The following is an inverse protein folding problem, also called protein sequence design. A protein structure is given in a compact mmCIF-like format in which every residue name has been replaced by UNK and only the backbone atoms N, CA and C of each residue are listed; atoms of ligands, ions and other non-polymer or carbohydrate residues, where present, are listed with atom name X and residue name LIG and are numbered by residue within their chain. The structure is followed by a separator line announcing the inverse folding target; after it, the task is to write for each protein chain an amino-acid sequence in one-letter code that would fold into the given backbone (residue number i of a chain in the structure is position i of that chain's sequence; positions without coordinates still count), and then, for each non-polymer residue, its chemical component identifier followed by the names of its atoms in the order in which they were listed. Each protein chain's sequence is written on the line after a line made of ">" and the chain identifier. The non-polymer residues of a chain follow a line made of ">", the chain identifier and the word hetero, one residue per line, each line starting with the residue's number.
data_IF_839212744144
#
_entry.id   IF_839212744144
#
_cell.length_a   1.000
_cell.length_b   1.000
_cell.length_c   1.000
_cell.angle_alpha   90.00
_cell.angle_beta   90.00
_cell.angle_gamma   90.00
#
_symmetry.space_group_name_H-M   'P 1'
#
loop_
_entity.id
_entity.type
_entity.pdbx_description
1 polymer ?
#
# COMPACT_ATOMS: atom_id res chain seq x y z
N UNK A 1 -81.73 -49.24 -73.82
CA UNK A 1 -81.18 -49.43 -75.54
C UNK A 1 -80.37 -48.14 -75.53
N UNK A 2 -79.29 -48.55 -76.13
CA UNK A 2 -78.09 -47.71 -76.68
C UNK A 2 -77.20 -46.87 -75.33
N UNK A 3 -76.02 -48.16 -75.37
CA UNK A 3 -75.18 -47.86 -76.18
C UNK A 3 -74.56 -46.04 -76.40
N UNK A 4 -72.84 -45.39 -76.02
CA UNK A 4 -71.81 -46.40 -76.21
C UNK A 4 -70.90 -45.21 -75.29
N UNK A 5 -69.94 -46.37 -75.10
CA UNK A 5 -68.15 -45.80 -75.28
C UNK A 5 -67.58 -44.44 -75.28
N UNK A 6 -66.47 -44.11 -74.69
CA UNK A 6 -65.01 -43.84 -74.75
C UNK A 6 -64.41 -42.98 -73.65
N UNK A 7 -63.57 -43.74 -72.98
CA UNK A 7 -61.63 -43.61 -72.72
C UNK A 7 -61.01 -42.61 -73.44
N UNK A 8 -59.86 -42.31 -72.89
CA UNK A 8 -59.56 -41.67 -71.28
C UNK A 8 -58.48 -40.92 -70.96
N UNK A 9 -57.83 -40.44 -69.90
CA UNK A 9 -57.52 -39.47 -69.56
C UNK A 9 -56.22 -39.06 -68.20
N UNK A 10 -55.95 -40.17 -67.98
CA UNK A 10 -54.67 -40.14 -67.55
C UNK A 10 -54.68 -39.17 -65.82
N UNK A 11 -54.16 -39.95 -64.91
CA UNK A 11 -52.87 -39.28 -63.51
C UNK A 11 -53.39 -38.58 -62.66
N UNK A 12 -53.75 -39.04 -61.55
CA UNK A 12 -52.44 -39.69 -60.60
C UNK A 12 -53.13 -39.93 -59.08
N UNK A 13 -53.57 -41.17 -58.43
CA UNK A 13 -53.88 -41.70 -57.94
C UNK A 13 -52.63 -41.74 -56.70
N UNK A 14 -52.76 -40.75 -55.93
CA UNK A 14 -51.83 -40.72 -54.87
C UNK A 14 -52.22 -41.69 -53.89
N UNK A 15 -51.98 -42.67 -53.36
CA UNK A 15 -52.52 -44.10 -52.50
C UNK A 15 -51.57 -43.97 -51.39
N UNK A 16 -51.65 -42.97 -50.07
CA UNK A 16 -51.75 -43.69 -48.55
C UNK A 16 -50.30 -44.44 -48.79
N UNK A 17 -49.66 -44.06 -47.79
CA UNK A 17 -49.29 -45.09 -46.06
C UNK A 17 -48.20 -44.11 -45.54
N UNK A 18 -48.47 -43.69 -44.87
CA UNK A 18 -47.66 -43.90 -43.19
C UNK A 18 -47.48 -42.52 -42.64
N UNK A 19 -47.41 -41.76 -41.61
CA UNK A 19 -46.47 -41.28 -40.64
C UNK A 19 -47.46 -40.69 -39.67
N UNK A 20 -47.64 -41.86 -38.70
CA UNK A 20 -48.34 -41.86 -37.33
C UNK A 20 -46.58 -40.80 -36.26
N UNK A 21 -46.65 -39.76 -36.29
CA UNK A 21 -45.63 -39.55 -35.12
C UNK A 21 -46.33 -37.83 -34.28
N UNK A 22 -46.62 -38.46 -33.04
CA UNK A 22 -46.32 -37.66 -32.05
C UNK A 22 -46.23 -36.08 -31.35
N UNK A 23 -47.77 -36.35 -30.94
CA UNK A 23 -48.01 -35.15 -29.94
C UNK A 23 -46.66 -35.10 -28.87
N UNK A 24 -45.76 -34.30 -29.43
CA UNK A 24 -44.48 -34.32 -28.76
C UNK A 24 -44.72 -32.93 -27.59
N UNK A 25 -44.56 -33.26 -26.53
CA UNK A 25 -44.91 -31.92 -25.56
C UNK A 25 -43.39 -31.07 -26.01
N UNK A 26 -44.20 -29.48 -25.19
CA UNK A 26 -43.53 -28.45 -24.92
C UNK A 26 -42.01 -29.08 -24.44
N UNK A 27 -40.84 -29.06 -24.58
CA UNK A 27 -39.62 -29.25 -24.41
C UNK A 27 -39.20 -28.56 -23.87
N UNK A 28 -39.41 -27.10 -23.58
CA UNK A 28 -39.54 -26.24 -22.88
C UNK A 28 -40.16 -25.93 -21.89
N UNK A 29 -40.50 -26.83 -20.90
CA UNK A 29 -41.50 -26.58 -19.32
C UNK A 29 -41.74 -24.88 -19.00
N UNK A 30 -42.51 -24.18 -18.55
CA UNK A 30 -42.65 -22.74 -17.88
C UNK A 30 -41.51 -22.80 -16.80
N UNK A 31 -41.40 -23.99 -16.16
CA UNK A 31 -40.13 -24.58 -14.98
C UNK A 31 -38.75 -24.31 -15.53
N UNK A 32 -38.47 -24.34 -16.94
CA UNK A 32 -37.28 -24.29 -17.46
C UNK A 32 -37.01 -22.69 -17.98
N UNK A 33 -38.19 -22.12 -18.50
CA UNK A 33 -38.26 -20.92 -18.31
C UNK A 33 -37.56 -19.88 -17.42
N UNK A 34 -38.90 -20.76 -16.25
CA UNK A 34 -37.99 -19.62 -14.85
C UNK A 34 -36.76 -19.60 -14.62
N UNK A 35 -36.34 -21.27 -14.67
CA UNK A 35 -34.92 -21.39 -14.35
C UNK A 35 -33.69 -21.22 -15.40
N UNK A 36 -33.99 -20.72 -16.74
CA UNK A 36 -32.89 -20.00 -17.64
C UNK A 36 -33.20 -18.29 -16.79
N UNK A 37 -34.40 -17.51 -16.98
CA UNK A 37 -34.67 -16.26 -16.04
C UNK A 37 -33.59 -16.18 -14.52
N UNK A 38 -33.99 -17.10 -13.72
CA UNK A 38 -33.37 -17.18 -12.60
C UNK A 38 -31.73 -17.15 -12.53
N UNK A 39 -31.54 -18.07 -13.72
CA UNK A 39 -30.22 -18.47 -13.91
C UNK A 39 -29.57 -16.63 -14.68
N UNK A 40 -30.54 -16.38 -15.70
CA UNK A 40 -29.39 -15.34 -16.15
C UNK A 40 -30.00 -14.22 -14.88
N UNK A 41 -30.90 -14.01 -14.14
CA UNK A 41 -30.67 -13.16 -13.09
C UNK A 41 -29.91 -13.25 -12.26
N UNK A 42 -29.24 -14.27 -12.28
CA UNK A 42 -28.65 -14.50 -10.97
C UNK A 42 -26.86 -14.15 -11.36
N UNK A 43 -26.79 -14.64 -12.88
CA UNK A 43 -25.68 -14.27 -13.29
C UNK A 43 -25.45 -12.81 -13.83
N UNK A 44 -26.59 -12.22 -14.06
CA UNK A 44 -26.97 -10.39 -14.30
C UNK A 44 -25.88 -10.00 -12.44
N UNK A 45 -26.94 -10.42 -11.96
CA UNK A 45 -26.30 -10.43 -10.49
C UNK A 45 -25.28 -10.10 -9.92
N UNK A 46 -24.84 -11.58 -10.03
CA UNK A 46 -23.07 -12.12 -9.80
C UNK A 46 -22.42 -11.07 -10.89
N UNK A 47 -22.40 -10.61 -12.31
CA UNK A 47 -21.66 -9.81 -13.09
C UNK A 47 -21.56 -8.26 -12.61
N UNK A 48 -22.80 -7.94 -11.74
CA UNK A 48 -22.95 -6.53 -11.05
C UNK A 48 -22.35 -6.65 -9.97
N UNK A 49 -22.68 -7.67 -9.17
CA UNK A 49 -22.02 -7.70 -7.58
C UNK A 49 -20.21 -8.71 -7.60
N UNK A 50 -20.01 -8.66 -8.89
CA UNK A 50 -19.00 -8.74 -9.10
C UNK A 50 -17.94 -7.62 -9.37
N UNK A 51 -18.72 -6.23 -9.63
CA UNK A 51 -18.03 -5.04 -9.23
C UNK A 51 -17.88 -4.45 -7.92
N UNK A 52 -18.29 -5.18 -7.18
CA UNK A 52 -17.24 -5.23 -5.95
C UNK A 52 -15.94 -4.93 -6.13
N UNK A 53 -14.91 -3.66 -6.55
CA UNK A 53 -13.53 -3.88 -6.72
C UNK A 53 -13.46 -4.29 -5.79
N UNK A 54 -12.89 -5.63 -4.98
CA UNK A 54 -11.69 -5.85 -4.11
C UNK A 54 -10.67 -4.24 -4.39
N UNK A 55 -10.67 -3.41 -3.73
CA UNK A 55 -9.50 -3.02 -3.56
C UNK A 55 -8.79 -4.05 -3.60
N UNK A 56 -7.63 -3.73 -4.33
CA UNK A 56 -6.26 -4.56 -4.61
C UNK A 56 -5.76 -3.15 -3.83
N UNK A 57 -4.75 -3.80 -2.75
CA UNK A 57 -3.70 -3.22 -2.16
C UNK A 57 -2.88 -2.65 -3.35
N UNK A 58 -2.79 -1.85 -3.59
CA UNK A 58 -1.66 -1.37 -4.71
C UNK A 58 -0.35 -2.08 -4.63
N UNK A 59 -0.06 -3.18 -5.55
CA UNK A 59 1.48 -3.94 -5.22
C UNK A 59 2.41 -3.00 -6.05
N UNK A 60 3.38 -2.40 -5.51
CA UNK A 60 4.26 -2.03 -5.98
C UNK A 60 4.89 -2.75 -6.88
N UNK A 61 5.04 -2.98 -8.06
CA UNK A 61 5.94 -3.71 -8.94
C UNK A 61 6.90 -3.90 -8.43
N UNK A 62 7.76 -5.01 -8.37
CA UNK A 62 9.05 -5.68 -7.83
C UNK A 62 9.58 -4.66 -9.13
N UNK A 63 10.03 -3.60 -9.11
CA UNK A 63 11.55 -3.14 -9.54
C UNK A 63 12.48 -3.62 -9.26
N UNK A 64 14.06 -4.11 -9.91
CA UNK A 64 14.83 -4.52 -9.10
C UNK A 64 15.64 -3.51 -8.10
N UNK A 65 15.52 -3.72 -6.52
CA UNK A 65 15.91 -2.74 -5.94
C UNK A 65 15.74 -1.11 -5.76
N UNK A 66 14.63 -0.84 -4.54
CA UNK A 66 14.05 -0.34 -3.84
C UNK A 66 13.54 -0.26 -2.69
N UNK A 67 15.10 -0.35 -1.65
CA UNK A 67 14.36 -0.35 0.11
C UNK A 67 13.07 -0.34 0.47
N UNK A 68 12.45 -1.34 0.74
CA UNK A 68 10.94 -1.03 1.07
C UNK A 68 10.62 0.18 2.76
N UNK A 69 10.29 1.12 1.95
CA UNK A 69 9.43 2.00 2.82
C UNK A 69 9.53 2.35 4.27
N UNK A 70 11.15 3.44 4.40
CA UNK A 70 11.18 4.05 5.22
C UNK A 70 9.92 5.64 5.42
N UNK A 71 8.84 4.87 5.41
CA UNK A 71 7.45 5.39 4.96
C UNK A 71 6.53 6.48 6.38
N UNK A 72 7.09 6.41 7.18
CA UNK A 72 7.10 7.10 8.13
C UNK A 72 8.00 8.23 8.59
N UNK A 73 7.69 9.65 8.19
CA UNK A 73 7.71 10.72 8.45
C UNK A 73 8.30 11.11 9.82
N UNK A 74 9.52 11.37 10.43
CA UNK A 74 9.65 11.89 11.50
C UNK A 74 8.94 12.95 12.32
N UNK A 75 9.03 14.11 10.86
CA UNK A 75 8.45 15.51 10.74
C UNK A 75 6.69 14.94 11.34
N UNK A 76 6.15 14.52 10.27
CA UNK A 76 4.73 14.06 10.70
C UNK A 76 4.55 13.34 12.09
N UNK A 77 5.35 12.04 12.08
CA UNK A 77 5.46 11.87 14.01
C UNK A 77 5.20 12.76 15.19
N UNK A 78 6.12 14.26 14.70
CA UNK A 78 6.40 15.18 15.77
C UNK A 78 4.56 16.13 15.31
N UNK A 79 4.39 16.02 14.27
CA UNK A 79 3.14 17.33 14.56
C UNK A 79 2.13 16.19 15.17
N UNK A 80 1.77 15.16 14.29
CA UNK A 80 0.48 13.86 15.24
C UNK A 80 0.73 14.28 16.34
N UNK A 81 1.92 13.78 17.11
CA UNK A 81 2.28 14.15 18.75
C UNK A 81 2.15 15.03 19.37
N UNK A 82 2.11 16.29 18.40
CA UNK A 82 2.59 17.76 19.22
C UNK A 82 4.15 18.05 20.04
N UNK A 83 4.76 17.30 19.07
CA UNK A 83 6.18 17.50 19.36
C UNK A 83 7.07 18.19 18.86
N UNK A 84 8.03 19.25 19.90
CA UNK A 84 8.60 20.13 18.99
C UNK A 84 10.31 19.94 18.93
N UNK A 85 10.58 19.26 19.88
CA UNK A 85 12.16 18.67 20.02
C UNK A 85 12.05 17.18 19.55
N UNK A 86 12.98 16.94 18.55
CA UNK A 86 13.50 16.02 18.30
C UNK A 86 14.73 15.49 18.89
N UNK A 87 15.56 14.66 19.23
CA UNK A 87 16.47 14.13 19.55
C UNK A 87 17.09 12.74 19.13
N UNK A 88 18.08 12.86 18.12
CA UNK A 88 18.46 12.22 17.11
C UNK A 88 19.94 11.73 18.04
N UNK A 89 19.74 9.59 18.20
CA UNK A 89 21.09 9.37 18.66
C UNK A 89 21.76 7.97 17.83
N UNK A 90 23.25 9.12 18.16
CA UNK A 90 24.52 7.74 16.87
C UNK A 90 25.12 6.87 18.55
N UNK A 91 24.62 5.46 18.65
CA UNK A 91 25.20 5.12 19.65
C UNK A 91 24.92 3.28 19.60
N UNK A 92 26.70 2.85 19.45
CA UNK A 92 26.49 1.28 19.70
C UNK A 92 26.48 0.54 20.85
N UNK A 93 26.44 1.39 21.98
CA UNK A 93 26.36 0.31 23.18
C UNK A 93 25.21 1.03 23.87
N UNK A 94 24.15 1.87 23.89
CA UNK A 94 22.96 2.43 24.01
C UNK A 94 23.43 3.44 25.08
N UNK A 95 24.69 3.91 25.21
CA UNK A 95 24.41 5.29 25.98
C UNK A 95 23.94 6.11 25.83
N UNK A 96 24.66 6.91 24.34
CA UNK A 96 23.86 7.67 23.84
C UNK A 96 22.65 7.88 23.56
N UNK A 97 22.16 7.06 23.64
CA UNK A 97 20.61 6.84 23.52
C UNK A 97 19.70 6.79 24.51
N UNK A 98 20.60 6.36 25.89
CA UNK A 98 19.97 6.99 26.95
C UNK A 98 20.02 8.26 27.20
N UNK A 99 20.98 8.90 27.43
CA UNK A 99 21.31 10.23 27.31
C UNK A 99 19.94 11.13 26.37
N UNK A 100 19.93 10.66 25.53
CA UNK A 100 18.58 11.20 24.24
C UNK A 100 17.30 11.05 24.82
N UNK A 101 17.10 9.82 25.10
CA UNK A 101 15.94 9.31 25.80
C UNK A 101 15.93 10.12 27.36
N UNK A 102 16.82 10.63 28.43
CA UNK A 102 16.61 11.29 29.26
C UNK A 102 16.31 12.76 28.99
N UNK A 103 17.09 13.85 27.78
CA UNK A 103 16.88 15.23 27.13
C UNK A 103 15.54 14.94 26.85
N UNK A 104 14.77 13.95 26.25
CA UNK A 104 13.40 13.87 25.61
C UNK A 104 12.36 14.36 26.47
N UNK A 105 12.94 13.31 27.40
CA UNK A 105 11.49 13.58 29.44
C UNK A 105 11.75 14.93 29.42
N UNK A 106 13.45 15.25 29.72
CA UNK A 106 13.31 16.30 30.62
C UNK A 106 12.93 18.17 29.69
N UNK A 107 12.60 17.75 28.39
CA UNK A 107 12.37 18.77 27.39
C UNK A 107 10.76 19.17 28.28
N UNK A 108 9.54 18.23 28.90
CA UNK A 108 8.85 17.83 29.09
C UNK A 108 8.87 19.15 30.72
N UNK A 109 9.68 19.20 31.77
CA UNK A 109 9.91 20.25 32.53
C UNK A 109 10.17 21.52 31.91
N UNK A 110 10.45 21.85 31.13
CA UNK A 110 10.20 23.20 30.46
C UNK A 110 9.16 23.46 29.62
N UNK A 111 8.30 22.99 29.54
CA UNK A 111 6.74 23.18 28.30
C UNK A 111 7.17 22.46 27.47
N UNK A 112 8.35 22.11 26.82
CA UNK A 112 8.35 21.60 25.84
C UNK A 112 8.35 19.63 25.30
N UNK A 113 7.83 19.40 24.19
CA UNK A 113 7.41 17.60 24.23
C UNK A 113 8.81 17.37 22.94
N UNK A 114 9.40 16.47 23.80
CA UNK A 114 11.10 15.71 22.75
C UNK A 114 9.99 14.39 22.69
N UNK A 115 11.01 13.82 21.47
CA UNK A 115 11.29 12.85 21.41
C UNK A 115 12.68 12.03 21.33
N UNK A 116 13.09 10.91 21.18
CA UNK A 116 14.51 10.62 21.29
C UNK A 116 14.40 9.53 19.67
N UNK A 117 14.96 9.69 18.87
CA UNK A 117 14.72 8.55 17.74
C UNK A 117 16.22 8.43 16.80
N UNK A 118 16.30 7.20 16.21
CA UNK A 118 17.47 6.60 15.63
C UNK A 118 17.76 7.13 14.29
N UNK A 119 18.50 8.11 14.03
CA UNK A 119 18.60 8.30 12.56
C UNK A 119 18.77 7.33 11.88
N UNK A 120 19.11 6.23 11.55
CA UNK A 120 19.01 4.81 10.83
C UNK A 120 17.42 4.90 10.26
N UNK A 121 16.36 5.12 11.37
CA UNK A 121 15.10 4.92 11.10
C UNK A 121 14.51 5.88 10.10
N UNK A 122 15.13 6.48 10.24
CA UNK A 122 14.29 7.92 9.27
C UNK A 122 15.17 8.71 8.11
N UNK A 123 14.77 9.29 6.95
CA UNK A 123 15.19 10.07 5.61
C UNK A 123 15.86 11.33 6.49
N UNK A 124 16.89 11.51 6.94
CA UNK A 124 17.48 13.33 7.16
C UNK A 124 17.18 14.07 6.09
N UNK A 125 17.33 13.62 4.79
CA UNK A 125 16.90 14.75 3.70
C UNK A 125 16.07 15.51 3.86
N UNK A 126 14.98 14.93 5.17
CA UNK A 126 13.48 16.21 6.08
C UNK A 126 13.93 17.04 6.79
N UNK A 127 15.63 17.01 7.55
CA UNK A 127 15.42 17.75 8.42
C UNK A 127 15.39 19.65 7.96
N UNK A 128 15.20 19.52 7.07
CA UNK A 128 14.88 21.36 6.59
C UNK A 128 12.85 21.87 6.51
N UNK A 129 12.40 20.47 6.84
CA UNK A 129 10.90 20.52 7.34
C UNK A 129 11.07 20.70 8.75
N UNK A 130 12.08 20.38 9.43
CA UNK A 130 12.04 20.91 10.75
C UNK A 130 11.61 22.31 11.18
N UNK A 131 11.43 23.41 9.91
CA UNK A 131 10.91 24.52 10.32
C UNK A 131 9.31 24.88 9.64
N UNK A 132 8.54 23.93 9.92
CA UNK A 132 7.31 23.93 9.67
C UNK A 132 6.84 23.67 10.52
N UNK A 133 7.38 23.56 11.81
CA UNK A 133 7.24 23.76 13.32
C UNK A 133 6.99 24.18 14.06
N UNK A 134 6.90 25.21 14.27
CA UNK A 134 6.99 26.13 15.60
C UNK A 134 7.05 26.03 16.42
N UNK A 135 8.87 26.78 17.22
CA UNK A 135 9.78 26.44 18.09
C UNK A 135 10.18 25.45 18.22
N UNK A 136 11.01 24.67 16.92
CA UNK A 136 11.27 23.16 16.90
C UNK A 136 12.91 23.17 17.23
N UNK A 137 13.59 22.29 17.68
CA UNK A 137 14.54 22.19 18.14
C UNK A 137 14.84 20.95 17.66
N UNK A 138 16.38 20.49 16.85
CA UNK A 138 16.83 19.41 16.89
C UNK A 138 17.98 19.16 17.94
N UNK A 139 18.23 18.26 18.24
CA UNK A 139 19.35 17.88 18.92
C UNK A 139 20.40 16.27 18.60
N UNK A 140 21.26 16.67 18.32
CA UNK A 140 22.16 14.98 17.88
C UNK A 140 23.18 14.84 19.11
N UNK A 141 22.97 13.53 19.53
CA UNK A 141 23.62 13.17 20.79
C UNK A 141 24.73 11.80 20.02
N UNK A 142 25.62 12.05 19.63
CA UNK A 142 26.39 11.29 18.60
C UNK A 142 27.79 10.92 19.15
N UNK A 143 27.85 9.73 19.54
CA UNK A 143 29.14 8.83 19.79
C UNK A 143 30.39 8.67 19.14
N UNK A 144 31.22 8.51 19.41
CA UNK A 144 32.33 8.55 18.14
C UNK A 144 33.09 7.42 18.42
N UNK A 145 33.32 6.13 17.29
CA UNK A 145 34.37 5.16 17.70
C UNK A 145 35.93 5.48 17.21
N UNK A 146 36.77 4.79 17.74
CA UNK A 146 38.00 4.61 16.98
C UNK A 146 38.97 6.03 17.11
N UNK A 147 39.35 6.01 15.90
CA UNK A 147 40.19 7.06 15.49
C UNK A 147 38.96 8.57 15.54
N UNK A 148 37.90 8.31 15.70
CA UNK A 148 36.55 9.53 15.11
C UNK A 148 35.67 9.42 14.31
N UNK A 149 35.65 7.55 14.05
CA UNK A 149 34.41 7.68 12.97
C UNK A 149 33.30 7.73 13.55
N UNK A 150 31.60 7.34 12.88
CA UNK A 150 30.59 7.89 13.51
C UNK A 150 30.25 6.28 14.02
N UNK A 151 28.93 5.94 14.65
CA UNK A 151 28.43 4.65 15.09
C UNK A 151 27.52 4.34 13.52
N UNK A 152 27.34 3.04 13.86
CA UNK A 152 27.20 1.94 13.14
C UNK A 152 25.82 2.40 12.19
N UNK A 153 24.83 3.30 13.45
CA UNK A 153 23.35 3.53 13.09
C UNK A 153 23.36 5.15 12.73
N UNK A 154 24.51 5.27 12.40
CA UNK A 154 24.52 7.15 12.55
C UNK A 154 25.17 7.22 10.89
N UNK A 155 25.92 5.58 10.47
CA UNK A 155 26.74 5.97 9.30
C UNK A 155 25.84 6.55 8.07
N UNK A 156 24.91 6.22 7.82
CA UNK A 156 23.90 6.56 6.78
C UNK A 156 23.84 8.37 6.98
N UNK A 157 23.60 8.71 7.98
CA UNK A 157 23.29 10.47 8.24
C UNK A 157 24.80 11.17 8.05
N UNK A 158 25.91 10.23 8.23
CA UNK A 158 27.23 10.93 8.03
C UNK A 158 27.27 11.07 6.57
N UNK A 159 27.35 9.70 6.14
CA UNK A 159 27.68 9.75 4.49
C UNK A 159 26.74 10.86 3.72
N UNK A 160 25.29 10.59 4.36
CA UNK A 160 24.08 12.17 3.98
C UNK A 160 25.03 13.20 3.61
N UNK A 161 24.91 13.77 5.06
CA UNK A 161 25.97 15.01 5.41
C UNK A 161 26.94 15.50 5.03
N UNK A 162 27.90 14.37 4.31
CA UNK A 162 29.19 14.58 3.64
C UNK A 162 28.71 15.17 1.99
N UNK A 163 27.47 14.21 1.57
CA UNK A 163 27.07 14.51 0.22
C UNK A 163 25.60 15.79 -0.16
N UNK A 164 25.36 16.14 0.67
CA UNK A 164 24.46 16.96 0.74
C UNK A 164 24.70 18.62 0.23
N UNK A 165 24.00 19.16 -0.38
CA UNK A 165 23.93 20.61 -0.60
C UNK A 165 22.35 21.11 0.01
N UNK A 166 21.74 20.71 1.00
CA UNK A 166 20.74 20.85 1.51
C UNK A 166 20.56 22.43 2.23
N UNK A 167 19.86 22.82 1.57
CA UNK A 167 20.14 24.65 2.45
C UNK A 167 19.26 24.00 3.79
N UNK A 168 19.35 24.13 5.30
CA UNK A 168 19.29 24.01 6.28
C UNK A 168 19.17 25.66 7.09
N UNK A 169 18.80 26.65 6.82
CA UNK A 169 18.66 27.72 7.03
C UNK A 169 17.15 27.83 7.81
N UNK A 170 17.32 28.19 9.28
CA UNK A 170 16.76 28.11 10.10
C UNK A 170 16.05 27.14 10.79
N UNK A 171 16.73 26.01 10.66
CA UNK A 171 17.30 24.81 11.60
C UNK A 171 17.81 25.48 12.55
N UNK A 172 16.74 24.98 13.76
CA UNK A 172 17.85 25.11 15.26
C UNK A 172 18.28 24.09 15.56
N UNK A 173 19.85 23.81 15.84
CA UNK A 173 19.90 22.45 16.28
C UNK A 173 20.88 22.50 17.63
N UNK A 174 21.21 21.29 18.24
CA UNK A 174 22.12 21.41 18.96
C UNK A 174 22.82 20.05 19.22
N UNK A 175 24.32 20.01 19.37
CA UNK A 175 24.97 18.57 19.44
C UNK A 175 25.76 18.54 20.49
N UNK A 176 25.27 17.04 21.12
CA UNK A 176 26.37 16.49 22.10
C UNK A 176 27.13 15.63 21.90
N UNK A 177 28.24 15.88 21.94
CA UNK A 177 29.20 14.89 21.43
C UNK A 177 29.88 13.52 23.03
N UNK A 178 29.74 12.68 22.77
CA UNK A 178 30.01 11.42 23.52
C UNK A 178 31.24 10.55 22.90
N UNK A 179 32.62 10.91 23.11
CA UNK A 179 33.70 10.20 23.50
C UNK A 179 33.31 9.04 24.05
N UNK A 180 33.69 7.23 23.46
CA UNK A 180 34.13 6.18 24.20
C UNK A 180 35.74 6.10 24.19
N UNK A 181 36.13 6.30 25.42
CA UNK A 181 37.82 6.13 25.40
C UNK A 181 37.97 4.65 25.74
N UNK A 182 38.26 3.87 24.85
CA UNK A 182 38.37 2.71 25.07
C UNK A 182 39.79 2.71 25.71
N UNK A 183 39.79 2.71 26.94
CA UNK A 183 40.81 2.74 28.11
C UNK A 183 41.63 0.88 27.90
N UNK A 184 42.94 1.34 26.81
CA UNK A 184 43.29 0.06 26.79
C UNK A 184 44.17 -0.65 27.96
#
# INVERSE_FOLDING_TARGET
>A
MDSSEVEPGTSTADSAAESSLVVEESFFSTLDIFLFSLIAGFAIYWFVFRKKKVEIPDYKTLQPQVQTIRETSFIEKMKKTGKNIVVFYGSQTGTAEEFANRLSKDAQRYGMRGMATDPEEYDMSELNRLTEIENTLAIFCMATYGEGDPTDNAQDFYDWMQETDLDLTGVKYAVSIKENKQDF
#
